data_IF_252859517938
#
_entry.id   IF_252859517938
#
_cell.length_a   1.000
_cell.length_b   1.000
_cell.length_c   1.000
_cell.angle_alpha   90.00
_cell.angle_beta   90.00
_cell.angle_gamma   90.00
#
_symmetry.space_group_name_H-M   'P 1'
#
loop_
_entity.id
_entity.type
_entity.pdbx_description
1 polymer ?
#
# COMPACT_ATOMS: atom_id res chain seq x y z
N UNK A 1 85.92 -15.08 -31.71
CA UNK A 1 85.86 -14.41 -30.51
C UNK A 1 83.81 -14.04 -30.59
N UNK A 2 83.46 -14.88 -30.28
CA UNK A 2 81.66 -14.66 -29.89
C UNK A 2 81.48 -14.11 -29.14
N UNK A 3 80.07 -12.79 -29.08
CA UNK A 3 79.87 -12.22 -28.08
C UNK A 3 78.37 -12.76 -28.06
N UNK A 4 78.24 -13.38 -27.04
CA UNK A 4 76.90 -13.36 -26.41
C UNK A 4 76.11 -12.54 -25.53
N UNK A 5 74.97 -12.08 -26.26
CA UNK A 5 74.34 -11.12 -25.82
C UNK A 5 72.82 -11.93 -25.13
N UNK A 6 73.04 -11.27 -23.41
CA UNK A 6 72.04 -12.15 -22.67
C UNK A 6 70.28 -10.83 -22.81
N UNK A 7 69.98 -11.99 -23.99
CA UNK A 7 68.13 -11.49 -23.26
C UNK A 7 67.58 -11.59 -22.22
N UNK A 8 67.57 -10.43 -21.58
CA UNK A 8 66.64 -9.84 -20.54
C UNK A 8 65.45 -10.43 -20.70
N UNK A 9 64.89 -11.69 -20.63
CA UNK A 9 63.14 -11.52 -20.36
C UNK A 9 62.81 -11.13 -19.08
N UNK A 10 61.93 -9.80 -19.52
CA UNK A 10 61.43 -9.02 -18.37
C UNK A 10 60.35 -9.68 -18.28
N UNK A 11 59.45 -11.00 -16.98
CA UNK A 11 58.83 -10.93 -16.60
C UNK A 11 58.09 -10.02 -16.62
N UNK A 12 56.84 -9.77 -17.22
CA UNK A 12 55.38 -8.88 -16.32
C UNK A 12 55.19 -9.79 -15.41
N UNK A 13 55.55 -10.27 -14.45
CA UNK A 13 54.59 -10.65 -13.14
C UNK A 13 53.37 -9.70 -13.13
N UNK A 14 51.66 -9.75 -13.65
CA UNK A 14 50.57 -9.55 -13.45
C UNK A 14 50.70 -9.67 -11.87
N UNK A 15 50.53 -8.78 -10.99
CA UNK A 15 50.12 -9.05 -10.06
C UNK A 15 48.70 -8.54 -10.14
N UNK A 16 47.82 -9.22 -10.09
CA UNK A 16 46.43 -8.91 -10.06
C UNK A 16 46.49 -8.39 -8.59
N UNK A 17 45.80 -7.20 -8.78
CA UNK A 17 45.57 -6.12 -7.63
C UNK A 17 44.41 -6.99 -7.21
N UNK A 18 44.39 -7.76 -6.19
CA UNK A 18 43.09 -8.23 -5.62
C UNK A 18 42.12 -6.13 -5.32
N UNK A 19 41.27 -5.67 -6.55
CA UNK A 19 40.80 -4.87 -6.21
C UNK A 19 39.61 -5.04 -5.11
N UNK A 20 39.92 -4.53 -4.38
CA UNK A 20 38.87 -4.15 -3.05
C UNK A 20 37.61 -4.88 -3.48
N UNK A 21 36.61 -5.73 -2.80
CA UNK A 21 35.49 -6.07 -3.71
C UNK A 21 34.61 -5.33 -2.86
N UNK A 22 33.97 -4.19 -3.67
CA UNK A 22 33.17 -3.83 -3.57
C UNK A 22 32.09 -4.00 -4.00
N UNK A 23 31.04 -4.20 -3.26
CA UNK A 23 29.57 -5.24 -3.19
C UNK A 23 28.39 -4.34 -2.75
N UNK A 24 27.43 -4.63 -3.50
CA UNK A 24 25.92 -3.82 -3.56
C UNK A 24 25.26 -5.14 -3.11
N UNK A 25 24.17 -5.09 -2.43
CA UNK A 25 23.43 -5.98 -2.05
C UNK A 25 21.68 -5.30 -2.09
N UNK A 26 20.97 -5.77 -3.09
CA UNK A 26 19.51 -5.96 -2.74
C UNK A 26 19.14 -6.72 -1.54
N UNK A 27 18.81 -5.68 -0.19
CA UNK A 27 18.35 -6.71 0.67
C UNK A 27 16.42 -6.34 1.40
N UNK A 28 15.98 -7.24 1.17
CA UNK A 28 14.40 -7.53 1.43
C UNK A 28 13.94 -7.55 2.83
N UNK A 29 13.47 -6.91 3.96
CA UNK A 29 12.51 -7.42 4.74
C UNK A 29 11.07 -7.62 4.66
N UNK A 30 11.24 -9.19 5.22
CA UNK A 30 9.35 -9.70 5.00
C UNK A 30 8.84 -8.10 5.60
N UNK A 31 7.49 -8.55 5.53
CA UNK A 31 6.05 -8.02 6.37
C UNK A 31 6.11 -8.29 7.53
N UNK A 32 5.88 -7.11 8.69
CA UNK A 32 5.71 -7.02 10.07
C UNK A 32 4.48 -6.62 10.72
N UNK A 33 4.03 -6.20 11.72
CA UNK A 33 3.07 -6.23 12.89
C UNK A 33 2.24 -5.10 12.44
N UNK A 34 3.02 -4.16 12.27
CA UNK A 34 2.46 -2.64 12.13
C UNK A 34 2.06 -2.37 10.93
N UNK A 35 0.73 -1.60 10.97
CA UNK A 35 0.54 -0.78 9.37
C UNK A 35 1.24 -0.76 8.32
N UNK A 36 2.09 0.03 8.66
CA UNK A 36 3.31 0.51 7.56
C UNK A 36 4.26 -0.36 7.37
N UNK A 37 4.50 -1.77 8.14
CA UNK A 37 5.52 -2.53 8.03
C UNK A 37 4.52 -4.09 7.22
N UNK A 38 3.46 -3.93 7.19
CA UNK A 38 2.64 -4.88 6.32
C UNK A 38 3.31 -5.25 4.74
N UNK A 39 3.53 -3.99 4.34
CA UNK A 39 4.21 -4.64 2.83
C UNK A 39 5.81 -4.73 2.67
N UNK A 40 6.31 -4.83 4.10
CA UNK A 40 7.50 -5.12 3.76
C UNK A 40 8.65 -3.61 3.40
N UNK A 41 10.17 -4.17 3.10
CA UNK A 41 10.83 -2.83 3.01
C UNK A 41 11.97 -3.74 1.97
N UNK A 42 12.47 -2.55 1.57
CA UNK A 42 13.68 -2.54 0.63
C UNK A 42 14.85 -1.79 1.17
N UNK A 43 16.27 -2.29 1.37
CA UNK A 43 17.69 -1.48 1.47
C UNK A 43 18.55 -2.04 0.58
N UNK A 44 19.32 -1.07 0.58
CA UNK A 44 21.09 -1.22 -0.38
C UNK A 44 21.76 -1.65 0.52
N UNK A 45 22.43 -2.66 0.36
CA UNK A 45 23.78 -2.63 1.44
C UNK A 45 24.96 -2.75 0.44
N UNK A 46 25.78 -1.42 0.85
CA UNK A 46 26.97 -1.30 0.17
C UNK A 46 27.90 -1.94 1.52
N UNK A 47 29.16 -2.82 0.61
CA UNK A 47 30.68 -3.17 1.57
C UNK A 47 31.58 -2.38 0.66
N UNK A 48 32.40 -1.98 1.65
CA UNK A 48 33.68 -1.81 0.99
C UNK A 48 34.90 -1.42 2.10
N UNK A 49 35.61 -3.04 2.04
CA UNK A 49 36.69 -3.00 3.07
C UNK A 49 37.34 -2.69 3.20
N UNK A 50 38.11 -1.76 2.33
CA UNK A 50 39.11 -0.60 2.12
C UNK A 50 38.86 0.16 2.74
N UNK A 51 37.69 0.72 2.25
CA UNK A 51 36.45 2.28 2.79
C UNK A 51 36.36 1.92 4.02
N UNK A 52 36.23 0.49 4.94
CA UNK A 52 35.62 0.61 6.19
C UNK A 52 33.92 0.64 5.97
N UNK A 53 33.21 0.74 4.97
CA UNK A 53 31.93 1.33 4.55
C UNK A 53 31.26 -0.27 4.56
N UNK A 54 30.18 -0.85 5.64
CA UNK A 54 29.21 -1.80 5.82
C UNK A 54 28.09 -1.12 6.24
N UNK A 55 27.29 -0.95 5.20
CA UNK A 55 26.24 0.34 5.27
C UNK A 55 24.68 -0.32 4.78
N UNK A 56 23.63 -0.24 5.51
CA UNK A 56 22.48 -0.49 4.70
C UNK A 56 21.68 1.34 4.58
N UNK A 57 21.51 1.41 3.00
CA UNK A 57 20.31 2.48 2.70
C UNK A 57 19.45 2.70 3.26
N UNK A 58 17.93 2.93 3.38
CA UNK A 58 16.96 3.19 3.15
C UNK A 58 16.25 4.25 2.85
N UNK A 59 14.90 4.03 2.08
CA UNK A 59 14.00 5.65 2.16
C UNK A 59 12.79 4.80 2.64
N UNK A 60 11.89 5.96 2.99
CA UNK A 60 10.90 6.22 3.48
C UNK A 60 10.83 6.50 4.78
N UNK A 61 11.65 7.13 5.67
CA UNK A 61 11.56 7.69 6.63
C UNK A 61 10.83 8.74 6.74
N UNK A 62 10.48 8.93 7.91
CA UNK A 62 9.31 10.14 8.03
C UNK A 62 9.41 10.63 9.60
N UNK A 63 8.86 11.67 10.27
CA UNK A 63 9.00 12.69 11.35
C UNK A 63 7.58 12.84 11.96
N UNK A 64 7.20 11.97 12.71
CA UNK A 64 5.87 12.02 13.40
C UNK A 64 6.18 13.38 14.28
N UNK A 65 6.98 13.70 14.58
CA UNK A 65 6.76 14.86 15.97
C UNK A 65 7.08 15.81 15.22
N UNK A 66 7.12 16.22 13.66
CA UNK A 66 7.16 17.59 13.06
C UNK A 66 6.16 18.18 13.33
N UNK A 67 5.98 19.54 13.31
CA UNK A 67 4.83 20.51 13.30
C UNK A 67 3.88 20.32 11.95
N UNK A 68 2.79 19.91 12.49
CA UNK A 68 2.09 19.72 11.22
C UNK A 68 1.79 18.77 10.43
N UNK A 69 2.65 17.89 10.81
CA UNK A 69 3.09 16.32 10.05
C UNK A 69 1.40 15.92 10.18
N UNK A 70 0.79 15.37 11.19
CA UNK A 70 -0.96 14.85 10.84
C UNK A 70 -1.99 15.85 9.98
N UNK A 71 -1.37 16.92 9.88
CA UNK A 71 -2.29 18.01 8.99
C UNK A 71 -1.78 17.63 7.64
N UNK A 72 -0.33 17.65 7.39
CA UNK A 72 0.00 17.42 5.96
C UNK A 72 -0.27 16.09 5.70
N UNK A 73 -0.28 14.57 6.23
CA UNK A 73 -0.66 13.60 6.16
C UNK A 73 -2.03 13.56 6.15
N UNK A 74 -3.31 14.06 6.45
CA UNK A 74 -4.39 14.17 5.98
C UNK A 74 -4.49 15.33 5.06
N UNK A 75 -3.73 15.62 4.47
CA UNK A 75 -3.84 16.26 2.95
C UNK A 75 -3.04 15.50 2.40
N UNK A 76 -2.72 14.41 2.40
CA UNK A 76 -1.65 13.85 1.26
C UNK A 76 -0.55 14.36 0.94
N UNK A 77 -0.37 14.92 1.75
CA UNK A 77 1.44 15.90 1.89
C UNK A 77 2.44 15.09 2.60
N UNK A 78 2.78 14.27 2.02
CA UNK A 78 3.79 13.19 2.54
C UNK A 78 4.84 12.99 2.61
N UNK A 79 5.77 13.77 3.45
CA UNK A 79 7.64 14.22 2.93
C UNK A 79 8.06 13.23 3.67
N UNK A 80 9.24 12.24 3.04
CA UNK A 80 10.20 11.49 3.24
C UNK A 80 11.26 11.60 2.77
N UNK A 81 12.16 10.50 3.35
CA UNK A 81 13.65 10.88 3.19
C UNK A 81 14.34 9.46 3.40
N UNK A 82 15.35 9.70 3.05
CA UNK A 82 16.20 8.73 3.00
C UNK A 82 17.39 8.36 4.25
N UNK A 83 17.56 7.43 4.66
CA UNK A 83 19.28 7.29 5.92
C UNK A 83 20.01 6.10 5.68
N UNK A 84 20.91 6.22 6.38
CA UNK A 84 21.89 5.50 6.29
C UNK A 84 22.25 4.93 7.88
N UNK A 85 22.56 3.61 7.97
CA UNK A 85 22.76 2.81 9.04
C UNK A 85 23.54 1.81 8.83
N UNK A 86 23.95 1.11 9.96
CA UNK A 86 25.41 0.44 9.70
C UNK A 86 24.33 -1.20 9.43
N UNK A 87 24.89 -2.26 8.69
CA UNK A 87 23.94 -3.72 8.42
C UNK A 87 23.77 -3.93 9.40
N UNK A 88 24.81 -4.32 10.93
CA UNK A 88 24.71 -4.73 11.64
C UNK A 88 23.29 -4.25 13.09
N UNK A 89 23.41 -3.17 12.79
CA UNK A 89 22.15 -2.17 13.45
C UNK A 89 20.71 -2.52 12.82
N UNK A 90 20.81 -2.22 11.69
CA UNK A 90 19.39 -2.66 10.94
C UNK A 90 19.01 -3.64 10.91
N UNK A 91 19.82 -4.79 10.62
CA UNK A 91 19.74 -6.20 10.78
C UNK A 91 19.37 -6.64 11.80
N UNK A 92 19.38 -6.13 13.06
CA UNK A 92 18.89 -6.66 14.32
C UNK A 92 17.81 -6.08 14.58
N UNK A 93 17.76 -4.87 14.61
CA UNK A 93 16.35 -4.12 14.46
C UNK A 93 15.16 -4.92 14.12
N UNK A 94 15.30 -5.15 12.43
CA UNK A 94 14.44 -6.05 11.99
C UNK A 94 13.99 -7.93 12.20
N UNK A 95 15.62 -8.53 12.67
CA UNK A 95 15.38 -9.55 13.56
C UNK A 95 15.14 -9.63 15.24
N UNK A 96 14.83 -8.47 15.91
CA UNK A 96 14.11 -8.38 16.88
C UNK A 96 12.82 -8.18 17.15
N UNK A 97 11.79 -8.27 15.65
CA UNK A 97 11.09 -7.72 15.54
C UNK A 97 10.21 -9.09 14.10
N UNK A 98 11.43 -9.87 14.37
CA UNK A 98 10.77 -11.28 14.08
C UNK A 98 10.38 -11.05 12.04
N UNK A 99 10.67 -10.47 11.71
CA UNK A 99 10.78 -9.75 10.23
C UNK A 99 11.99 -10.59 9.32
N UNK A 100 11.62 -11.25 8.44
CA UNK A 100 12.55 -12.08 7.50
C UNK A 100 13.17 -10.88 6.59
N UNK A 101 14.63 -11.38 6.46
CA UNK A 101 15.51 -10.48 5.83
C UNK A 101 16.64 -11.58 4.81
N UNK A 102 16.30 -11.29 3.45
CA UNK A 102 16.77 -12.02 2.76
C UNK A 102 17.69 -10.53 1.99
N UNK A 103 18.88 -11.67 1.22
CA UNK A 103 20.13 -9.86 0.43
C UNK A 103 20.50 -10.88 -0.77
N UNK A 104 20.14 -9.68 -1.85
CA UNK A 104 20.56 -10.61 -3.23
C UNK A 104 21.81 -9.59 -3.77
N UNK A 105 23.16 -10.27 -4.02
CA UNK A 105 24.30 -9.54 -4.20
C UNK A 105 24.32 -9.41 -5.84
N UNK A 106 24.07 -8.49 -5.97
CA UNK A 106 23.63 -7.26 -7.53
C UNK A 106 25.55 -7.96 -8.03
N UNK A 107 25.31 -8.26 -8.79
CA UNK A 107 26.87 -8.08 -10.17
C UNK A 107 26.77 -7.03 -11.15
N UNK A 108 27.16 -5.89 -10.44
CA UNK A 108 27.36 -4.88 -10.28
C UNK A 108 29.02 -4.67 -10.75
N UNK A 109 29.59 -3.85 -11.61
CA UNK A 109 30.85 -3.22 -12.04
C UNK A 109 31.58 -2.37 -10.73
N UNK A 110 32.73 -2.46 -10.46
CA UNK A 110 33.23 -1.57 -9.51
C UNK A 110 32.39 0.01 -10.33
N UNK A 111 32.31 0.62 -11.13
CA UNK A 111 32.31 1.46 -11.59
C UNK A 111 30.18 1.95 -11.35
N UNK A 112 29.68 0.61 -11.40
CA UNK A 112 28.48 1.07 -10.86
C UNK A 112 27.95 1.37 -9.80
N UNK A 113 28.58 0.27 -9.06
CA UNK A 113 29.05 0.40 -7.14
C UNK A 113 29.34 1.43 -6.94
N UNK A 114 30.43 2.35 -7.02
CA UNK A 114 30.52 3.54 -7.06
C UNK A 114 29.92 4.71 -7.42
N UNK A 115 28.84 4.66 -8.57
CA UNK A 115 28.39 5.21 -8.87
C UNK A 115 27.08 5.34 -8.15
N UNK A 116 26.43 3.94 -8.16
CA UNK A 116 25.22 3.80 -6.84
C UNK A 116 25.78 4.55 -5.21
N UNK A 117 26.70 4.08 -4.67
CA UNK A 117 27.32 4.87 -3.60
C UNK A 117 26.99 6.35 -3.75
N UNK A 118 27.93 7.10 -4.62
CA UNK A 118 27.74 8.44 -5.27
C UNK A 118 26.03 9.10 -4.40
N UNK A 119 24.58 8.37 -5.76
CA UNK A 119 24.04 8.69 -6.35
C UNK A 119 22.94 8.79 -4.15
N UNK A 120 23.42 7.36 -3.20
CA UNK A 120 23.08 7.43 -2.17
C UNK A 120 23.60 8.25 -1.10
N UNK A 121 24.72 8.56 -1.02
CA UNK A 121 24.79 9.48 -0.71
C UNK A 121 24.12 10.93 -0.44
N UNK A 122 24.34 11.03 -1.82
CA UNK A 122 23.83 12.58 -2.17
C UNK A 122 22.78 12.65 -1.71
N UNK A 123 21.78 11.55 -2.16
CA UNK A 123 20.15 11.76 -1.09
C UNK A 123 20.46 11.71 0.49
N UNK A 124 21.35 11.44 0.52
CA UNK A 124 21.09 11.49 2.46
C UNK A 124 21.99 11.99 2.72
N UNK A 125 23.16 12.38 2.73
CA UNK A 125 24.38 13.32 3.00
C UNK A 125 24.37 14.90 2.36
N UNK A 126 24.85 15.65 3.10
CA UNK A 126 24.97 15.72 4.39
C UNK A 126 23.58 16.40 5.34
N UNK A 127 22.53 16.63 4.55
CA UNK A 127 21.80 16.56 5.22
C UNK A 127 20.30 15.96 3.88
N UNK A 128 19.47 14.85 4.68
CA UNK A 128 18.75 14.06 3.77
C UNK A 128 17.38 15.08 3.05
N UNK A 129 17.47 14.51 1.67
CA UNK A 129 16.79 14.98 0.48
C UNK A 129 15.09 13.89 0.74
N UNK A 130 14.06 15.89 1.24
CA UNK A 130 12.88 15.11 1.46
C UNK A 130 12.26 14.93 0.16
N UNK A 131 11.43 13.90 -0.22
CA UNK A 131 10.59 13.39 -1.37
C UNK A 131 9.24 13.25 -1.20
N UNK A 132 8.49 13.63 -2.31
CA UNK A 132 6.89 13.12 -1.78
C UNK A 132 6.33 12.14 -2.11
N UNK A 133 6.37 11.06 -1.13
CA UNK A 133 6.24 9.91 -0.68
C UNK A 133 4.50 9.46 -1.12
N UNK A 134 5.06 8.67 -2.39
CA UNK A 134 3.82 7.74 -2.88
C UNK A 134 3.49 6.63 -2.27
N UNK A 135 2.08 5.64 -1.87
CA UNK A 135 2.35 4.04 -1.14
C UNK A 135 2.90 3.47 -2.59
N UNK A 136 2.51 3.79 -4.17
CA UNK A 136 2.61 2.68 -4.71
C UNK A 136 3.80 3.57 -6.21
N UNK A 137 4.21 4.57 -6.13
CA UNK A 137 4.84 5.08 -7.04
C UNK A 137 5.93 5.58 -6.67
N UNK A 138 5.97 6.44 -5.61
CA UNK A 138 6.88 6.71 -4.71
C UNK A 138 7.60 6.64 -3.42
N UNK A 139 7.99 5.37 -2.98
CA UNK A 139 8.08 4.81 -2.01
C UNK A 139 9.41 4.07 -1.86
N UNK A 140 9.82 3.24 -0.41
CA UNK A 140 11.30 2.51 -0.60
C UNK A 140 11.30 1.54 -1.70
N UNK A 141 10.85 1.19 -2.06
CA UNK A 141 11.18 -0.19 -3.35
C UNK A 141 11.18 0.76 -4.95
N UNK A 142 10.09 1.59 -5.20
CA UNK A 142 10.58 2.24 -6.05
C UNK A 142 11.57 2.99 -6.17
N UNK A 143 12.05 3.84 -5.04
CA UNK A 143 13.09 4.45 -5.28
C UNK A 143 14.45 3.20 -5.23
N UNK A 144 14.79 2.65 -4.50
CA UNK A 144 15.74 1.53 -5.06
C UNK A 144 15.69 1.19 -6.38
N UNK A 145 14.24 0.61 -6.94
CA UNK A 145 14.26 0.15 -8.65
C UNK A 145 14.87 1.23 -9.64
N UNK A 146 14.60 2.34 -9.00
CA UNK A 146 14.79 3.37 -10.33
C UNK A 146 16.20 3.83 -10.03
N UNK A 147 16.76 3.69 -8.71
CA UNK A 147 18.68 3.76 -8.61
C UNK A 147 19.37 2.37 -9.10
N UNK A 148 18.28 1.26 -9.00
CA UNK A 148 18.89 0.03 -9.89
C UNK A 148 18.92 0.17 -11.40
N UNK A 149 18.12 0.87 -12.06
CA UNK A 149 17.37 0.98 -13.16
C UNK A 149 18.64 2.07 -13.91
N UNK A 150 18.52 2.56 -13.34
CA UNK A 150 19.61 4.21 -13.79
C UNK A 150 21.36 3.71 -13.70
N UNK A 151 22.17 3.02 -12.49
CA UNK A 151 22.97 2.10 -12.39
C UNK A 151 23.41 1.04 -13.81
N UNK A 152 22.00 0.46 -14.25
CA UNK A 152 21.94 -0.95 -14.88
C UNK A 152 21.75 -0.14 -16.85
N UNK A 153 21.04 1.20 -16.43
CA UNK A 153 21.59 1.29 -18.30
C UNK A 153 20.41 1.45 -18.53
N UNK A 154 19.20 1.28 -17.49
CA UNK A 154 17.63 1.20 -18.22
C UNK A 154 17.52 -0.93 -18.12
N UNK A 155 17.91 -1.38 -17.80
CA UNK A 155 18.35 -2.72 -18.05
C UNK A 155 17.03 -3.32 -16.89
N UNK A 156 16.51 -2.90 -15.79
CA UNK A 156 15.06 -3.19 -15.18
C UNK A 156 13.77 -2.81 -15.76
N UNK A 157 14.10 -1.28 -16.27
CA UNK A 157 12.55 -1.04 -16.84
C UNK A 157 12.52 -1.68 -18.13
N UNK A 158 13.30 -1.58 -19.32
CA UNK A 158 13.40 -3.07 -20.43
C UNK A 158 12.84 -4.26 -20.32
N UNK A 159 13.12 -4.71 -18.84
CA UNK A 159 12.58 -5.97 -19.06
C UNK A 159 11.00 -5.82 -18.02
N UNK A 160 10.58 -4.81 -17.31
CA UNK A 160 9.97 -4.90 -16.12
C UNK A 160 8.60 -4.48 -17.03
N UNK A 161 8.52 -3.72 -17.81
CA UNK A 161 7.98 -3.02 -18.78
C UNK A 161 6.92 -3.66 -19.86
N UNK A 162 7.78 -4.87 -19.96
CA UNK A 162 7.27 -5.49 -21.28
C UNK A 162 6.11 -6.63 -20.60
N UNK A 163 5.99 -6.85 -19.27
CA UNK A 163 5.77 -8.17 -18.40
C UNK A 163 4.27 -7.09 -17.37
N UNK A 164 3.23 -8.21 -17.47
CA UNK A 164 1.89 -7.60 -16.60
C UNK A 164 2.53 -7.84 -15.46
N UNK A 165 2.18 -7.43 -14.25
CA UNK A 165 1.78 -7.56 -12.81
C UNK A 165 1.22 -8.49 -12.92
N UNK A 166 1.55 -9.46 -11.36
CA UNK A 166 0.99 -10.58 -11.05
C UNK A 166 -0.37 -10.35 -10.61
N UNK A 167 -0.44 -9.40 -10.10
CA UNK A 167 -1.65 -8.70 -9.38
C UNK A 167 -1.36 -7.44 -9.12
N UNK A 168 -2.45 -6.78 -9.30
CA UNK A 168 -3.08 -5.13 -9.70
C UNK A 168 -2.80 -4.32 -8.13
N UNK A 169 -2.66 -3.40 -7.51
CA UNK A 169 -2.24 -2.29 -6.74
C UNK A 169 -3.50 -3.13 -4.79
N UNK A 170 -4.66 -3.27 -5.31
CA UNK A 170 -5.62 -3.62 -4.89
C UNK A 170 -5.60 -5.29 -4.24
N UNK A 171 -5.53 -5.93 -4.92
CA UNK A 171 -5.04 -7.50 -4.50
C UNK A 171 -3.90 -7.69 -4.11
N UNK A 172 -2.78 -6.59 -3.83
CA UNK A 172 -1.81 -6.80 -2.98
C UNK A 172 -2.18 -6.26 -1.40
N UNK A 173 -2.46 -5.28 -1.67
CA UNK A 173 -2.96 -4.75 -0.45
C UNK A 173 -4.31 -5.24 0.50
N UNK A 174 -5.18 -5.96 -0.31
CA UNK A 174 -5.89 -7.18 0.28
C UNK A 174 -5.11 -8.25 0.85
N UNK A 175 -4.45 -9.09 0.27
CA UNK A 175 -3.82 -10.29 0.60
C UNK A 175 -3.21 -9.91 1.48
N UNK A 176 -2.05 -8.72 2.07
CA UNK A 176 -1.31 -8.60 2.60
C UNK A 176 -1.64 -7.85 4.14
N UNK A 177 -3.34 -7.40 4.03
CA UNK A 177 -3.92 -7.23 5.60
C UNK A 177 -5.10 -8.29 5.50
N UNK A 178 -5.35 -9.58 5.33
CA UNK A 178 -6.64 -10.82 5.24
C UNK A 178 -6.20 -10.89 6.84
N UNK A 179 -4.77 -11.01 7.34
CA UNK A 179 -4.95 -11.61 8.86
C UNK A 179 -5.30 -10.09 9.65
N UNK A 180 -5.92 -9.19 9.54
CA UNK A 180 -6.67 -8.13 10.32
C UNK A 180 -7.81 -7.77 9.58
N UNK A 181 -8.81 -8.50 9.79
CA UNK A 181 -10.02 -8.12 9.30
C UNK A 181 -10.45 -6.88 9.23
N UNK A 182 -10.09 -6.44 10.25
CA UNK A 182 -10.89 -4.72 10.27
C UNK A 182 -10.11 -3.80 9.71
N UNK A 183 -8.84 -4.14 9.57
CA UNK A 183 -7.98 -2.56 8.88
C UNK A 183 -7.99 -3.15 7.17
N UNK A 184 -8.80 -4.14 6.82
CA UNK A 184 -8.72 -5.28 5.77
C UNK A 184 -10.04 -4.52 5.14
N UNK A 185 -11.21 -4.42 5.76
CA UNK A 185 -12.38 -3.90 5.27
C UNK A 185 -12.15 -2.39 5.34
N UNK A 186 -11.61 -1.68 5.91
CA UNK A 186 -11.03 -0.48 6.49
C UNK A 186 -10.78 0.22 4.95
N UNK A 187 -9.71 -0.81 4.72
CA UNK A 187 -8.60 -0.15 3.57
C UNK A 187 -9.68 -0.30 2.36
N UNK A 188 -9.89 -1.45 2.12
CA UNK A 188 -11.08 -1.87 1.43
C UNK A 188 -12.08 -1.05 0.83
N UNK A 189 -12.67 0.04 1.93
CA UNK A 189 -13.89 0.66 1.66
C UNK A 189 -13.28 1.65 1.19
N UNK A 190 -12.26 2.31 1.59
CA UNK A 190 -11.46 3.89 1.38
C UNK A 190 -10.98 3.69 0.11
N UNK A 191 -10.23 2.68 -0.28
CA UNK A 191 -9.75 2.99 -2.09
C UNK A 191 -10.79 2.63 -2.86
N UNK A 192 -10.36 3.40 -3.83
CA UNK A 192 -11.65 4.07 -5.24
C UNK A 192 -10.43 2.74 -6.29
N UNK A 193 -11.28 3.25 -7.63
CA UNK A 193 -10.96 2.31 -8.95
C UNK A 193 -9.75 2.76 -9.23
N UNK A 194 -8.72 3.64 -9.11
CA UNK A 194 -7.35 3.60 -9.64
C UNK A 194 -6.77 2.59 -9.39
N UNK A 195 -6.39 1.79 -8.21
CA UNK A 195 -6.15 0.76 -7.66
C UNK A 195 -6.07 -0.48 -8.14
N UNK A 196 -7.07 -0.39 -8.94
CA UNK A 196 -7.97 -1.81 -9.70
C UNK A 196 -7.21 -1.73 -11.29
N UNK A 197 -6.57 -0.85 -10.98
CA UNK A 197 -6.36 -0.94 -13.07
C UNK A 197 -4.97 -2.03 -13.25
N UNK A 198 -5.09 -2.87 -14.71
CA UNK A 198 -3.81 -3.62 -14.82
C UNK A 198 -3.11 -2.75 -14.75
N UNK A 199 -2.05 -3.63 -14.27
CA UNK A 199 0.26 -3.22 -13.87
C UNK A 199 0.56 -3.76 -14.60
N UNK A 200 1.98 -3.08 -14.81
CA UNK A 200 3.21 -3.60 -15.36
C UNK A 200 4.10 -4.27 -14.07
N UNK A 201 5.27 -5.07 -14.18
CA UNK A 201 6.02 -5.53 -13.14
C UNK A 201 6.84 -4.39 -12.60
N UNK A 202 7.16 -3.62 -13.69
CA UNK A 202 7.32 -2.06 -13.16
C UNK A 202 6.60 -1.40 -12.13
N UNK A 203 5.18 -1.24 -12.36
CA UNK A 203 4.62 -0.99 -11.08
C UNK A 203 4.17 -1.81 -10.05
N UNK A 204 4.61 -2.80 -9.96
CA UNK A 204 4.22 -4.03 -8.91
C UNK A 204 5.26 -4.01 -8.23
N UNK A 205 6.35 -3.49 -8.43
CA UNK A 205 7.97 -2.88 -7.53
C UNK A 205 8.00 -2.02 -6.68
N UNK A 206 6.44 -1.50 -6.87
CA UNK A 206 6.55 -0.71 -5.31
C UNK A 206 6.55 -1.91 -3.85
N UNK A 207 5.79 -2.87 -4.47
CA UNK A 207 6.14 -4.23 -3.27
C UNK A 207 7.72 -4.97 -2.87
N UNK A 208 8.21 -4.57 -1.84
CA UNK A 208 9.82 -5.02 -1.62
C UNK A 208 9.74 -6.59 -2.10
N UNK A 209 9.04 -7.31 -2.31
CA UNK A 209 9.24 -8.87 -2.63
C UNK A 209 9.31 -9.08 -4.34
N UNK A 210 8.19 -7.88 -4.62
CA UNK A 210 8.14 -8.12 -6.20
C UNK A 210 9.16 -7.37 -6.96
N UNK A 211 10.41 -6.02 -6.02
CA UNK A 211 11.28 -5.81 -6.61
C UNK A 211 12.52 -7.05 -6.48
N UNK A 212 12.66 -7.46 -5.27
CA UNK A 212 13.45 -8.65 -5.45
C UNK A 212 13.26 -9.79 -6.03
N UNK A 213 11.93 -10.12 -6.66
CA UNK A 213 11.50 -11.40 -7.90
C UNK A 213 12.13 -10.60 -8.92
N UNK A 214 11.84 -9.40 -9.72
CA UNK A 214 12.08 -9.21 -10.82
C UNK A 214 13.41 -9.17 -10.86
N UNK A 215 14.53 -7.98 -9.95
CA UNK A 215 15.67 -8.34 -9.81
C UNK A 215 16.66 -9.66 -9.92
N UNK A 216 15.95 -10.28 -9.63
CA UNK A 216 16.53 -11.93 -9.99
C UNK A 216 16.21 -12.42 -11.48
N UNK A 217 15.55 -11.50 -12.20
CA UNK A 217 15.00 -11.96 -13.63
C UNK A 217 15.93 -11.71 -14.44
N UNK A 218 16.31 -10.18 -14.01
CA UNK A 218 16.57 -8.76 -15.06
C UNK A 218 18.47 -9.62 -15.20
N UNK A 219 19.11 -9.86 -16.98
CA UNK A 219 19.66 -10.35 -17.17
C UNK A 219 19.84 -9.13 -18.12
N UNK A 220 21.01 -7.38 -17.49
CA UNK A 220 21.82 -6.57 -18.76
C UNK A 220 22.97 -7.62 -19.39
N UNK A 221 22.71 -6.93 -20.43
CA UNK A 221 23.71 -7.60 -21.90
C UNK A 221 23.86 -9.47 -21.11
N UNK A 222 22.91 -10.01 -21.17
CA UNK A 222 22.64 -11.07 -20.75
C UNK A 222 22.93 -12.02 -20.08
N UNK A 223 24.31 -10.86 -19.08
CA UNK A 223 24.37 -11.66 -17.49
C UNK A 223 23.34 -11.68 -16.30
N UNK A 224 22.98 -12.42 -15.10
CA UNK A 224 21.99 -12.37 -14.68
C UNK A 224 22.42 -10.85 -13.43
N UNK A 225 21.85 -10.25 -13.66
CA UNK A 225 21.63 -9.30 -12.06
C UNK A 225 22.46 -9.38 -10.88
N UNK A 226 21.63 -10.93 -10.59
CA UNK A 226 22.08 -10.76 -9.08
C UNK A 226 22.51 -12.48 -9.56
N UNK A 227 23.99 -12.21 -8.75
CA UNK A 227 24.94 -13.21 -8.39
C UNK A 227 24.58 -13.76 -7.52
N UNK A 228 24.57 -14.07 -6.39
CA UNK A 228 23.83 -15.07 -5.09
C UNK A 228 22.63 -14.43 -4.19
N UNK A 229 22.38 -15.42 -3.41
CA UNK A 229 21.08 -14.78 -3.13
C UNK A 229 20.88 -15.47 -1.26
N UNK A 230 21.18 -14.85 -0.39
CA UNK A 230 21.31 -15.08 1.04
C UNK A 230 20.15 -15.37 1.83
N UNK A 231 19.27 -16.17 2.72
CA UNK A 231 18.53 -15.77 3.91
C UNK A 231 19.77 -15.74 5.01
N UNK A 232 19.24 -14.31 5.85
CA UNK A 232 19.93 -14.02 6.56
C UNK A 232 18.81 -14.08 7.87
N UNK A 233 17.76 -14.29 7.82
CA UNK A 233 17.17 -14.28 9.08
C UNK A 233 15.72 -14.67 8.30
N UNK A 234 14.96 -16.08 9.01
CA UNK A 234 13.57 -16.43 8.63
C UNK A 234 13.03 -16.57 9.55
N UNK A 235 11.70 -15.19 9.71
CA UNK A 235 10.64 -15.17 10.09
C UNK A 235 9.83 -16.64 10.58
N UNK A 236 9.60 -16.70 11.75
CA UNK A 236 8.56 -17.49 12.06
C UNK A 236 7.22 -16.98 12.28
N UNK A 237 6.77 -16.11 12.19
CA UNK A 237 5.50 -15.69 12.89
C UNK A 237 4.74 -15.05 11.25
N UNK A 238 5.62 -14.75 10.61
CA UNK A 238 4.74 -13.95 9.49
C UNK A 238 4.83 -13.91 8.27
N UNK A 239 4.60 -15.20 7.51
CA UNK A 239 4.31 -15.15 6.22
C UNK A 239 2.68 -14.35 5.96
N UNK A 240 2.78 -13.49 4.96
CA UNK A 240 1.95 -13.31 4.02
C UNK A 240 1.25 -14.10 3.54
N UNK A 241 -0.14 -14.72 2.98
CA UNK A 241 -0.99 -15.43 1.92
C UNK A 241 -0.51 -14.76 0.91
N UNK A 242 -0.31 -15.68 -0.11
CA UNK A 242 -0.10 -16.34 -1.53
C UNK A 242 -1.14 -15.20 -2.49
N UNK A 243 -2.13 -15.39 -1.96
CA UNK A 243 -4.00 -14.87 -2.45
C UNK A 243 -4.79 -14.59 -1.41
N UNK A 244 -5.25 -13.60 -2.11
CA UNK A 244 -6.03 -12.55 -1.16
C UNK A 244 -7.63 -13.70 -1.37
N UNK A 245 -7.32 -14.43 -0.33
CA UNK A 245 -8.89 -15.62 -0.40
C UNK A 245 -9.63 -14.73 1.08
N UNK A 246 -10.42 -14.00 0.44
CA UNK A 246 -11.25 -12.59 1.41
C UNK A 246 -11.96 -14.10 1.99
N UNK A 247 -12.27 -13.37 3.60
CA UNK A 247 -13.29 -13.70 4.23
C UNK A 247 -14.63 -13.76 4.07
N UNK A 248 -15.50 -13.80 3.22
CA UNK A 248 -16.84 -13.72 2.78
C UNK A 248 -17.92 -14.02 3.78
N UNK A 249 -17.80 -14.51 4.73
CA UNK A 249 -18.35 -15.09 5.91
C UNK A 249 -18.66 -13.64 7.14
N UNK A 250 -17.16 -13.12 7.52
CA UNK A 250 -16.97 -11.98 7.93
C UNK A 250 -17.61 -11.20 7.90
N UNK A 251 -17.87 -10.66 6.48
CA UNK A 251 -18.49 -9.42 5.67
C UNK A 251 -19.88 -10.05 5.78
N UNK A 252 -20.56 -10.74 5.84
CA UNK A 252 -22.10 -11.41 5.82
C UNK A 252 -22.49 -11.43 7.39
N UNK A 253 -21.56 -11.76 7.66
CA UNK A 253 -22.23 -11.66 9.38
C UNK A 253 -22.20 -10.20 10.38
N UNK A 254 -21.19 -9.42 9.49
CA UNK A 254 -21.30 -8.12 10.20
C UNK A 254 -22.62 -7.25 9.78
N UNK A 255 -23.17 -7.45 8.09
CA UNK A 255 -24.18 -7.56 7.38
C UNK A 255 -25.30 -7.51 7.77
N UNK A 256 -25.60 -8.99 8.36
CA UNK A 256 -26.61 -9.55 8.92
C UNK A 256 -26.87 -9.09 10.30
N UNK A 257 -25.61 -9.45 11.24
CA UNK A 257 -26.03 -8.52 13.08
C UNK A 257 -26.33 -7.20 12.67
N UNK A 258 -26.04 -6.16 12.19
CA UNK A 258 -26.24 -5.01 12.03
C UNK A 258 -27.57 -4.66 11.05
N UNK A 259 -27.53 -5.71 9.98
CA UNK A 259 -29.32 -4.78 9.53
C UNK A 259 -29.70 -5.30 10.56
N UNK A 260 -30.09 -6.32 11.45
CA UNK A 260 -30.82 -6.77 12.28
C UNK A 260 -30.80 -6.15 13.47
N UNK A 261 -29.78 -5.38 13.71
CA UNK A 261 -29.65 -4.31 15.23
C UNK A 261 -30.20 -2.93 14.60
N UNK A 262 -30.26 -2.59 13.61
CA UNK A 262 -30.74 -1.58 12.60
C UNK A 262 -32.05 -1.73 12.45
N UNK A 263 -32.62 -2.74 11.79
CA UNK A 263 -34.52 -2.81 12.28
C UNK A 263 -34.83 -3.02 13.45
N UNK A 264 -34.66 -3.11 14.91
CA UNK A 264 -34.97 -3.02 15.96
C UNK A 264 -36.33 -2.54 16.22
N UNK A 265 -36.37 -1.10 15.52
CA UNK A 265 -37.79 -0.38 15.73
C UNK A 265 -38.88 -0.64 14.63
N UNK A 266 -38.34 -1.92 13.98
CA UNK A 266 -40.04 -2.28 13.32
C UNK A 266 -40.30 -4.08 14.12
N UNK A 267 -39.22 -4.36 14.89
CA UNK A 267 -39.32 -5.17 15.95
C UNK A 267 -40.68 -5.06 17.11
N UNK A 268 -39.71 -3.91 18.03
CA UNK A 268 -40.24 -3.33 19.31
C UNK A 268 -40.52 -2.26 18.99
N UNK A 269 -41.15 -1.56 20.11
CA UNK A 269 -41.91 -0.20 20.20
C UNK A 269 -41.08 0.65 20.21
N UNK A 270 -41.04 2.06 18.95
CA UNK A 270 -39.87 2.78 18.71
C UNK A 270 -40.11 3.77 20.17
N UNK A 271 -38.95 3.77 20.74
CA UNK A 271 -38.11 4.49 21.59
C UNK A 271 -36.65 4.62 21.29
N UNK A 272 -36.18 5.44 22.26
CA UNK A 272 -34.57 5.95 21.93
C UNK A 272 -33.88 4.80 22.00
N UNK A 273 -34.27 3.84 22.81
CA UNK A 273 -33.13 2.66 22.62
C UNK A 273 -33.43 1.79 21.43
N UNK A 274 -34.22 1.36 20.93
CA UNK A 274 -34.27 0.83 19.69
C UNK A 274 -33.77 1.83 18.32
N UNK A 275 -34.22 3.19 18.47
CA UNK A 275 -33.78 3.54 17.42
C UNK A 275 -32.41 3.91 17.40
N UNK A 276 -31.52 3.70 18.90
CA UNK A 276 -29.96 4.30 18.88
C UNK A 276 -29.04 3.14 17.16
N UNK A 277 -28.79 2.37 17.36
CA UNK A 277 -28.51 0.96 16.53
C UNK A 277 -28.70 1.91 15.05
N UNK A 278 -29.81 2.43 14.72
CA UNK A 278 -30.21 2.96 13.36
C UNK A 278 -29.26 4.08 13.18
N UNK A 279 -29.61 4.70 14.12
CA UNK A 279 -28.71 6.42 13.82
C UNK A 279 -27.15 6.19 13.94
N UNK A 280 -26.88 5.51 14.65
CA UNK A 280 -25.38 5.27 14.60
C UNK A 280 -24.68 4.79 13.48
N UNK A 281 -25.68 3.81 12.86
CA UNK A 281 -25.75 3.45 11.50
C UNK A 281 -25.56 4.81 10.30
N UNK A 282 -26.71 5.16 10.41
CA UNK A 282 -27.05 6.70 9.56
C UNK A 282 -25.81 7.75 9.85
N UNK A 283 -25.49 7.92 10.84
CA UNK A 283 -24.29 8.69 11.32
C UNK A 283 -22.94 7.99 11.07
N UNK A 284 -22.62 6.44 10.94
CA UNK A 284 -21.43 6.30 10.83
C UNK A 284 -21.39 6.41 8.61
N UNK A 285 -22.13 5.64 8.49
CA UNK A 285 -22.76 5.80 6.69
C UNK A 285 -22.31 7.29 5.90
N UNK A 286 -22.83 8.35 6.75
CA UNK A 286 -22.84 9.56 6.25
C UNK A 286 -21.68 10.20 6.78
N UNK A 287 -20.93 10.16 7.86
CA UNK A 287 -19.80 10.21 8.43
C UNK A 287 -18.60 9.98 7.44
N UNK A 288 -18.58 8.74 7.17
CA UNK A 288 -17.98 7.75 5.96
C UNK A 288 -17.92 8.21 4.86
N UNK A 289 -18.87 8.71 4.28
CA UNK A 289 -18.68 9.05 2.96
C UNK A 289 -18.59 10.57 2.96
N UNK A 290 -19.05 11.39 3.68
CA UNK A 290 -18.01 12.65 3.71
C UNK A 290 -16.81 12.63 3.82
N UNK A 291 -16.12 11.88 4.61
CA UNK A 291 -14.64 11.57 5.03
C UNK A 291 -14.05 11.22 3.77
N UNK A 292 -14.98 10.21 3.04
CA UNK A 292 -14.24 9.71 1.22
C UNK A 292 -14.71 10.78 0.47
N UNK A 293 -15.35 11.37 0.22
CA UNK A 293 -15.63 12.38 -0.83
C UNK A 293 -14.80 13.55 -0.44
N UNK A 294 -14.46 14.26 1.12
CA UNK A 294 -13.55 14.85 1.46
C UNK A 294 -12.30 14.77 0.75
N UNK A 295 -11.66 13.44 1.00
CA UNK A 295 -10.62 12.90 0.59
C UNK A 295 -10.27 13.19 -0.70
N UNK A 296 -11.10 12.59 -1.44
CA UNK A 296 -11.69 12.37 -2.42
C UNK A 296 -10.80 13.86 -3.22
N UNK A 297 -11.94 15.12 -3.22
CA UNK A 297 -11.74 16.36 -3.47
C UNK A 297 -11.16 17.38 -2.90
N UNK A 298 -10.60 17.19 -1.64
CA UNK A 298 -10.13 17.77 -1.07
C UNK A 298 -8.52 17.60 -0.55
N UNK A 299 -7.93 16.44 -1.05
CA UNK A 299 -6.58 15.89 -0.70
C UNK A 299 -6.50 15.18 -1.82
N UNK A 300 -4.33 14.96 -1.96
CA UNK A 300 -4.31 14.58 -2.68
C UNK A 300 -4.00 12.95 -2.62
N UNK A 301 -4.71 12.46 -1.60
CA UNK A 301 -4.67 10.87 -1.48
C UNK A 301 -5.52 10.59 -2.80
N UNK A 302 -4.81 10.24 -4.19
CA UNK A 302 -5.76 9.82 -5.17
C UNK A 302 -6.41 8.48 -5.06
N UNK A 303 -5.54 7.33 -4.41
CA UNK A 303 -5.98 6.23 -4.62
C UNK A 303 -7.51 5.87 -3.91
N UNK A 304 -7.91 7.16 -3.22
CA UNK A 304 -9.58 7.23 -2.91
C UNK A 304 -10.01 7.70 -3.88
N UNK A 305 -9.66 8.26 -5.03
CA UNK A 305 -10.63 9.14 -5.99
C UNK A 305 -11.49 8.31 -6.96
N UNK A 306 -12.60 8.55 -7.28
CA UNK A 306 -13.89 8.29 -7.71
C UNK A 306 -14.23 6.94 -7.09
N UNK A 307 -13.94 6.83 -5.52
CA UNK A 307 -14.81 5.71 -5.21
C UNK A 307 -16.01 5.01 -5.32
N UNK A 308 -16.60 4.25 -5.81
CA UNK A 308 -17.86 3.90 -5.75
C UNK A 308 -18.58 3.34 -4.69
N UNK A 309 -17.69 3.08 -3.56
CA UNK A 309 -18.71 2.69 -2.36
C UNK A 309 -19.60 4.07 -1.72
N UNK A 310 -18.91 5.49 -2.28
CA UNK A 310 -19.96 6.42 -2.23
C UNK A 310 -21.26 6.80 -2.62
N UNK A 311 -21.85 5.68 -3.73
CA UNK A 311 -23.26 5.49 -4.28
C UNK A 311 -23.71 4.35 -2.74
N UNK A 312 -23.05 4.19 -1.90
CA UNK A 312 -23.87 3.20 -1.12
C UNK A 312 -23.36 4.26 0.74
N UNK A 313 -22.29 4.79 1.14
CA UNK A 313 -21.85 5.06 1.81
C UNK A 313 -22.37 6.81 1.80
N UNK A 314 -23.35 7.25 1.09
CA UNK A 314 -23.48 8.56 1.21
C UNK A 314 -23.89 9.63 2.06
N UNK A 315 -23.27 11.05 1.91
CA UNK A 315 -23.15 11.77 2.99
C UNK A 315 -25.15 12.29 3.09
N UNK A 316 -25.62 12.33 2.38
CA UNK A 316 -26.97 12.33 2.59
C UNK A 316 -27.69 11.49 3.27
N UNK A 317 -27.24 10.63 4.14
CA UNK A 317 -27.36 9.44 5.18
C UNK A 317 -27.30 10.87 6.56
N UNK A 318 -26.59 11.54 6.71
CA UNK A 318 -27.27 12.49 7.88
C UNK A 318 -27.63 13.35 7.93
N UNK A 319 -28.96 13.80 6.96
CA UNK A 319 -30.06 14.30 6.76
C UNK A 319 -30.26 13.13 8.05
N UNK A 320 -31.25 12.20 7.83
CA UNK A 320 -31.72 11.34 8.33
C UNK A 320 -31.90 11.96 10.31
N UNK A 321 -30.63 12.36 10.39
CA UNK A 321 -30.27 13.03 12.20
C UNK A 321 -30.72 14.06 12.26
N UNK A 322 -31.54 15.29 11.10
CA UNK A 322 -31.80 16.36 11.36
C UNK A 322 -33.30 16.25 11.13
N UNK A 323 -33.98 17.29 11.81
CA UNK A 323 -35.51 17.28 11.87
C UNK A 323 -35.91 18.14 10.47
N UNK A 324 -35.57 17.50 9.39
CA UNK A 324 -35.99 17.83 8.19
C UNK A 324 -37.32 17.79 8.01
N UNK A 325 -38.02 18.61 6.71
CA UNK A 325 -39.46 18.38 6.47
C UNK A 325 -39.52 17.17 5.19
N UNK A 326 -40.81 16.48 5.60
CA UNK A 326 -41.22 15.19 4.89
C UNK A 326 -41.02 15.23 3.47
N UNK A 327 -41.11 16.35 2.80
CA UNK A 327 -40.63 16.28 1.45
C UNK A 327 -39.29 16.24 1.12
N UNK A 328 -38.68 16.53 1.61
CA UNK A 328 -37.17 16.47 1.61
C UNK A 328 -36.63 15.19 1.85
N UNK A 329 -37.10 14.82 3.18
CA UNK A 329 -36.89 13.38 3.83
C UNK A 329 -37.11 12.00 2.56
N UNK A 330 -38.44 12.01 1.91
CA UNK A 330 -38.88 11.59 1.26
C UNK A 330 -37.71 11.59 -0.66
N UNK A 331 -37.53 12.71 -0.88
CA UNK A 331 -36.46 12.68 -2.03
C UNK A 331 -35.11 12.57 -1.62
N UNK A 332 -34.16 12.26 -0.42
CA UNK A 332 -33.38 11.58 0.25
C UNK A 332 -33.50 10.17 0.38
N UNK A 333 -34.66 9.83 0.38
CA UNK A 333 -34.50 8.41 0.88
C UNK A 333 -35.13 7.64 -0.27
N UNK A 334 -35.27 8.48 -2.01
CA UNK A 334 -35.86 7.88 -3.13
C UNK A 334 -34.19 8.17 -4.10
N UNK A 335 -33.42 9.19 -3.64
CA UNK A 335 -32.00 9.36 -4.21
C UNK A 335 -31.21 7.81 -3.12
N UNK A 336 -31.10 7.72 -2.22
CA UNK A 336 -30.41 7.13 -1.88
C UNK A 336 -30.67 5.81 -1.76
N UNK A 337 -31.63 5.09 -2.10
CA UNK A 337 -32.52 4.08 -3.12
C UNK A 337 -31.64 3.78 -4.44
N UNK A 338 -31.98 4.40 -5.45
CA UNK A 338 -31.32 5.06 -6.74
C UNK A 338 -29.78 4.67 -6.69
N UNK A 339 -29.29 5.57 -5.69
CA UNK A 339 -27.97 5.43 -5.85
C UNK A 339 -27.16 4.06 -5.07
N UNK A 340 -28.02 3.32 -3.71
CA UNK A 340 -27.97 2.06 -3.51
C UNK A 340 -27.94 0.85 -4.81
N UNK A 341 -29.27 1.23 -5.75
CA UNK A 341 -28.96 0.45 -6.63
C UNK A 341 -28.22 0.40 -8.09
N UNK A 342 -27.67 1.52 -7.86
CA UNK A 342 -26.63 1.67 -9.04
C UNK A 342 -25.30 1.50 -8.11
N UNK A 343 -24.91 1.99 -7.10
CA UNK A 343 -23.46 1.17 -6.51
C UNK A 343 -23.59 -0.43 -6.01
N UNK A 344 -24.36 -0.84 -6.20
CA UNK A 344 -24.91 -2.19 -5.92
C UNK A 344 -24.21 -3.21 -7.44
N UNK A 345 -24.99 -2.53 -8.27
CA UNK A 345 -24.55 -3.24 -10.11
C UNK A 345 -22.97 -2.73 -10.36
N UNK A 346 -22.60 -1.52 -10.42
CA UNK A 346 -21.51 -1.42 -10.30
C UNK A 346 -20.10 -1.87 -9.57
N UNK A 347 -20.12 -1.95 -8.78
CA UNK A 347 -19.61 -2.82 -7.30
C UNK A 347 -19.31 -4.43 -7.73
N UNK A 348 -20.74 -4.63 -8.22
CA UNK A 348 -20.90 -6.38 -8.67
C UNK A 348 -20.23 -6.61 -9.96
N UNK A 349 -19.97 -5.59 -10.92
CA UNK A 349 -19.39 -6.39 -12.17
C UNK A 349 -17.86 -6.42 -12.17
N UNK A 350 -18.05 -8.00 -12.86
CA UNK A 350 -16.78 -8.27 -12.53
C UNK A 350 -15.61 -7.45 -13.66
N UNK A 351 -15.85 -7.08 -14.58
CA UNK A 351 -14.85 -6.15 -15.16
C UNK A 351 -15.80 -5.09 -14.98
N UNK A 352 -16.03 -4.20 -14.13
CA UNK A 352 -16.26 -2.98 -13.79
C UNK A 352 -14.83 -2.34 -12.97
N UNK A 353 -14.81 -0.82 -13.22
CA UNK A 353 -13.59 0.53 -12.64
C UNK A 353 -13.36 -0.48 -11.35
N UNK A 354 -14.25 -1.21 -10.31
CA UNK A 354 -14.27 -1.02 -9.05
C UNK A 354 -14.69 -2.61 -8.64
N UNK A 355 -14.53 -3.65 -9.08
CA UNK A 355 -15.21 -5.08 -8.98
C UNK A 355 -15.04 -5.07 -7.04
N UNK A 356 -15.71 -5.08 -6.28
CA UNK A 356 -15.97 -4.99 -4.45
C UNK A 356 -17.40 -6.01 -4.27
N UNK A 357 -17.75 -6.74 -4.78
CA UNK A 357 -19.02 -7.97 -4.57
C UNK A 357 -18.87 -8.29 -2.78
N UNK A 358 -17.23 -8.22 -2.48
CA UNK A 358 -17.08 -8.66 -1.35
C UNK A 358 -17.88 -7.63 -0.04
N UNK A 359 -17.43 -6.48 -0.57
CA UNK A 359 -17.89 -5.29 0.36
C UNK A 359 -20.00 -5.38 0.05
N UNK A 360 -20.12 -5.48 -0.70
CA UNK A 360 -21.74 -5.91 -0.83
C UNK A 360 -22.89 -6.72 0.27
N UNK A 361 -21.57 -7.81 0.57
CA UNK A 361 -22.05 -8.47 1.86
C UNK A 361 -22.56 -8.08 3.27
N UNK A 362 -21.50 -7.25 3.53
CA UNK A 362 -22.00 -5.84 4.54
C UNK A 362 -22.78 -5.27 4.62
N UNK A 363 -22.70 -4.27 3.43
CA UNK A 363 -23.19 -2.98 2.81
C UNK A 363 -24.56 -2.90 2.38
N UNK A 364 -25.01 -4.21 1.34
CA UNK A 364 -26.24 -4.32 1.27
C UNK A 364 -27.01 -4.54 1.80
N UNK A 365 -26.93 -5.66 2.89
CA UNK A 365 -28.06 -5.85 4.02
C UNK A 365 -28.45 -4.39 5.12
N UNK A 366 -27.44 -4.19 5.25
CA UNK A 366 -27.01 -2.91 6.20
C UNK A 366 -27.84 -2.07 5.76
N UNK A 367 -28.06 -1.50 4.57
CA UNK A 367 -28.01 -0.84 4.14
C UNK A 367 -29.74 -0.59 3.56
N UNK A 368 -30.07 -1.52 3.18
CA UNK A 368 -32.05 -1.86 3.04
C UNK A 368 -32.26 -1.98 3.91
N UNK A 369 -31.76 -2.67 5.33
CA UNK A 369 -32.30 -2.39 6.68
C UNK A 369 -32.41 -1.69 6.90
N UNK A 370 -31.48 -0.13 7.13
CA UNK A 370 -32.01 1.35 7.28
C UNK A 370 -32.45 2.06 6.41
N UNK A 371 -32.65 1.92 5.06
CA UNK A 371 -33.46 2.54 4.13
C UNK A 371 -35.01 1.92 4.63
N UNK A 372 -35.70 0.79 5.31
CA UNK A 372 -36.61 0.31 5.40
C UNK A 372 -37.02 1.18 6.91
N UNK A 373 -36.18 0.90 7.52
CA UNK A 373 -36.46 1.57 9.17
C UNK A 373 -36.74 2.78 8.92
N UNK A 374 -36.01 3.49 7.95
CA UNK A 374 -36.38 5.36 7.69
C UNK A 374 -38.07 5.42 7.75
N UNK A 375 -38.56 4.52 6.94
CA UNK A 375 -40.27 4.91 7.22
C UNK A 375 -40.75 4.69 8.09
N UNK A 376 -40.47 3.45 9.29
CA UNK A 376 -40.89 3.24 10.64
C UNK A 376 -40.71 4.45 11.03
N UNK A 377 -39.34 4.82 11.49
CA UNK A 377 -38.61 5.75 12.71
C UNK A 377 -39.20 7.16 12.35
N UNK A 378 -40.13 7.65 11.62
CA UNK A 378 -40.43 8.70 10.88
C UNK A 378 -42.02 8.33 10.42
N UNK A 379 -42.79 8.08 11.42
CA UNK A 379 -44.00 7.92 10.80
C UNK A 379 -44.41 9.41 9.40
N UNK A 380 -45.62 9.22 8.21
CA UNK A 380 -46.12 10.55 7.93
C UNK A 380 -46.75 11.31 9.16
N UNK A 381 -45.90 12.67 9.41
CA UNK A 381 -47.05 13.10 10.36
C UNK A 381 -48.63 13.14 10.10
N UNK A 382 -49.05 13.02 11.57
CA UNK A 382 -50.32 13.26 11.33
C UNK A 382 -50.49 14.84 11.01
N UNK A 383 -51.22 15.05 9.92
CA UNK A 383 -51.60 16.11 9.18
C UNK A 383 -52.31 16.63 10.41
N UNK A 384 -52.01 18.01 11.11
CA UNK A 384 -52.36 18.21 11.97
C UNK A 384 -53.50 19.05 12.19
N UNK A 385 -55.00 18.10 12.56
CA UNK A 385 -56.33 18.21 11.95
C UNK A 385 -56.35 19.98 12.94
N UNK A 386 -56.49 21.26 11.91
CA UNK A 386 -56.87 22.29 12.78
C UNK A 386 -58.12 22.29 12.58
N UNK A 387 -58.53 22.24 13.60
CA UNK A 387 -59.91 23.13 13.99
C UNK A 387 -59.50 24.25 14.53
#
# INVERSE_FOLDING_TARGET
MKLLLPMLLALLVYVPTDASAQEAWLVTYGPGEEVWERFGHNALWLIDEEAGLDHTFSFGYFEMDRAGFYFDFARGIMRYFGSASTSAREFEFYRGRDRSISAQKLDLTPAQVRWLHRLLNEAIFPVPQYYDYDYYFANCSTWLRDLLDEVTGGALAETMLQHPATQNFREHTSRLNLQRPWLHAGLMTLLGPEIDRERTAWDEAFLPEALAYWVDRVSPEGQPLVAETRLIHDAQVHSPPESDTIMWWFYLLIGLVGGALVSLPKWFRTNVWTLLPWRMAVAAYGLMGAVILAMWLGTAHYPVAGNLVLFILHPLWLLFLFPVGHALRTLVWWLLLAALAAGTVLLALPDGPQYRADLLLWLLPMTLAMLSTARTAWPAGSASSGT
#
